data_IF_477855809722
#
_entry.id   IF_477855809722
#
_cell.length_a   1.000
_cell.length_b   1.000
_cell.length_c   1.000
_cell.angle_alpha   90.00
_cell.angle_beta   90.00
_cell.angle_gamma   90.00
#
_symmetry.space_group_name_H-M   'P 1'
#
loop_
_entity.id
_entity.type
_entity.pdbx_description
1 polymer ?
#
# COMPACT_ATOMS: atom_id res chain seq x y z
N UNK A 1 8.95 7.68 6.46
CA UNK A 1 7.80 9.03 6.57
C UNK A 1 6.77 7.70 5.82
N UNK A 2 6.49 7.18 4.96
CA UNK A 2 5.35 6.33 4.27
C UNK A 2 4.79 5.75 5.91
N UNK A 3 5.50 4.49 6.31
CA UNK A 3 4.72 4.34 7.65
C UNK A 3 3.94 5.21 8.74
N UNK A 4 4.24 6.09 8.42
CA UNK A 4 3.31 7.81 9.36
C UNK A 4 2.25 7.38 9.21
N UNK A 5 1.84 7.36 7.53
CA UNK A 5 0.64 7.32 6.65
C UNK A 5 -0.23 6.38 7.28
N UNK A 6 0.68 4.59 7.20
CA UNK A 6 -0.12 3.25 7.73
C UNK A 6 -0.47 3.56 9.28
N UNK A 7 0.38 3.97 9.93
CA UNK A 7 0.24 4.17 11.21
C UNK A 7 -1.40 5.41 11.58
N UNK A 8 -1.58 6.11 10.73
CA UNK A 8 -2.95 6.73 10.59
C UNK A 8 -3.98 6.18 10.06
N UNK A 9 -3.74 5.11 8.99
CA UNK A 9 -4.45 4.66 8.14
C UNK A 9 -3.93 3.16 8.44
N UNK A 10 -4.54 2.24 9.26
CA UNK A 10 -4.30 1.41 9.98
C UNK A 10 -4.88 0.22 9.32
N UNK A 11 -5.84 0.42 8.64
CA UNK A 11 -6.54 -0.53 7.65
C UNK A 11 -5.91 -1.03 6.10
N UNK A 12 -4.74 -0.19 5.89
CA UNK A 12 -3.85 -0.08 5.03
C UNK A 12 -2.87 -1.78 5.23
N UNK A 13 -2.65 -1.69 6.03
CA UNK A 13 -1.79 -2.98 6.56
C UNK A 13 -0.84 -3.60 5.57
N UNK A 14 0.68 -2.52 5.17
CA UNK A 14 1.28 -2.94 4.62
C UNK A 14 0.74 -2.32 2.80
N UNK A 15 -0.49 -1.58 2.61
CA UNK A 15 -0.82 -1.31 1.06
C UNK A 15 0.29 -0.58 0.77
N UNK A 16 1.10 0.53 1.11
CA UNK A 16 2.49 1.36 0.60
C UNK A 16 3.55 0.45 -0.36
N UNK A 17 3.44 -0.75 0.49
CA UNK A 17 4.79 -1.50 0.36
C UNK A 17 4.47 -2.07 -0.84
N UNK A 18 2.61 -3.14 -0.58
CA UNK A 18 2.46 -3.94 -2.54
C UNK A 18 2.00 -3.23 -3.75
N UNK A 19 1.39 -1.78 -3.37
CA UNK A 19 1.54 -1.09 -4.39
C UNK A 19 2.93 -0.54 -4.63
N UNK A 20 3.94 -0.50 -4.49
CA UNK A 20 4.85 -0.22 -4.42
C UNK A 20 5.59 -1.61 -5.11
N UNK A 21 5.14 -2.58 -4.65
CA UNK A 21 5.94 -3.97 -5.75
C UNK A 21 5.49 -4.30 -6.64
N UNK A 22 3.86 -4.01 -6.56
CA UNK A 22 3.22 -3.79 -8.04
C UNK A 22 3.55 -2.83 -9.11
N UNK A 23 3.72 -1.78 -8.87
CA UNK A 23 4.38 -0.86 -9.34
C UNK A 23 5.50 -1.36 -10.11
N UNK A 24 6.36 -2.19 -9.33
CA UNK A 24 8.10 -2.26 -9.73
C UNK A 24 7.80 -3.51 -10.73
N UNK A 25 7.32 -4.55 -10.54
CA UNK A 25 6.79 -5.30 -11.29
C UNK A 25 6.31 -5.14 -12.36
N UNK A 26 4.81 -4.69 -13.03
CA UNK A 26 4.60 -3.90 -13.86
C UNK A 26 5.49 -2.96 -14.64
N UNK A 27 6.77 -2.15 -14.34
CA UNK A 27 7.58 -1.58 -14.51
C UNK A 27 8.68 -2.48 -15.12
N UNK A 28 9.22 -3.51 -14.64
CA UNK A 28 10.08 -4.37 -14.88
C UNK A 28 10.01 -5.76 -15.78
N UNK A 29 8.43 -5.31 -15.98
CA UNK A 29 7.54 -6.50 -17.17
C UNK A 29 7.84 -5.67 -18.23
N UNK A 30 7.35 -4.76 -18.00
CA UNK A 30 7.45 -3.35 -19.26
C UNK A 30 8.79 -3.17 -20.09
N UNK A 31 9.98 -3.95 -19.18
CA UNK A 31 11.25 -3.59 -19.58
C UNK A 31 11.94 -2.53 -19.28
N UNK A 32 11.80 -1.76 -17.96
CA UNK A 32 12.18 -0.38 -17.70
C UNK A 32 13.17 -1.02 -17.42
N UNK A 33 14.24 0.78 -17.24
CA UNK A 33 15.27 0.74 -16.48
C UNK A 33 15.54 0.01 -14.91
N UNK A 34 16.01 -0.27 -14.37
CA UNK A 34 16.55 -0.58 -13.16
C UNK A 34 16.12 0.47 -12.18
N UNK A 35 16.93 1.92 -12.47
CA UNK A 35 16.11 3.06 -12.42
C UNK A 35 15.34 3.46 -12.34
N UNK A 36 14.35 3.47 -13.37
CA UNK A 36 12.97 3.62 -13.90
C UNK A 36 11.86 2.84 -12.68
N UNK A 37 12.58 1.49 -12.31
CA UNK A 37 11.95 0.63 -11.96
C UNK A 37 11.96 0.79 -9.84
N UNK A 38 13.01 1.41 -9.89
CA UNK A 38 13.09 2.02 -8.59
C UNK A 38 12.21 3.39 -8.19
N UNK A 39 12.61 4.15 -9.05
CA UNK A 39 11.43 5.79 -9.23
C UNK A 39 9.80 5.13 -8.87
N UNK A 40 9.45 4.40 -10.19
CA UNK A 40 7.98 3.62 -9.82
C UNK A 40 7.55 3.17 -8.51
N UNK A 41 8.39 2.24 -7.94
CA UNK A 41 8.53 2.03 -7.00
C UNK A 41 8.06 2.42 -5.85
N UNK A 42 9.13 3.77 -5.96
CA UNK A 42 9.49 5.13 -4.54
C UNK A 42 8.08 6.16 -5.14
N UNK A 43 7.21 6.09 -5.96
CA UNK A 43 5.99 6.94 -6.36
C UNK A 43 5.24 6.13 -5.76
N UNK A 44 5.32 4.70 -5.67
CA UNK A 44 3.77 3.97 -5.15
C UNK A 44 4.19 3.47 -3.84
N UNK A 45 5.16 3.67 -3.42
CA UNK A 45 5.79 3.42 -1.31
C UNK A 45 5.17 5.04 -1.09
N UNK A 46 4.91 6.37 -1.72
CA UNK A 46 4.87 7.45 -1.73
C UNK A 46 3.50 8.19 -1.74
N UNK A 47 2.94 7.33 -2.79
CA UNK A 47 1.47 8.11 -3.52
C UNK A 47 0.90 8.53 -2.76
N UNK A 48 0.45 8.14 -1.65
CA UNK A 48 0.03 8.72 -0.27
C UNK A 48 -0.18 9.27 0.56
N UNK A 49 1.00 9.64 0.30
CA UNK A 49 1.86 10.82 1.60
C UNK A 49 0.89 11.81 2.07
N UNK A 50 0.26 12.64 1.30
CA UNK A 50 -0.65 13.89 1.86
C UNK A 50 -1.93 13.17 2.86
N UNK A 51 -2.40 11.68 2.65
CA UNK A 51 -2.96 11.44 3.96
C UNK A 51 -3.03 12.13 5.20
N UNK A 52 -1.55 11.90 5.35
CA UNK A 52 -0.94 12.73 6.76
C UNK A 52 -2.14 14.33 7.36
N UNK A 53 -2.47 14.58 6.26
CA UNK A 53 -3.34 15.99 6.40
C UNK A 53 -4.75 15.78 6.37
N UNK A 54 -5.16 14.67 6.10
CA UNK A 54 -6.47 14.29 6.17
C UNK A 54 -6.82 14.00 8.11
N UNK A 55 -8.22 14.44 8.22
CA UNK A 55 -8.76 14.04 9.64
C UNK A 55 -8.81 12.81 9.74
N UNK A 56 -8.44 12.00 11.10
CA UNK A 56 -9.13 10.41 11.45
C UNK A 56 -10.44 10.24 11.16
N UNK A 57 -11.17 11.26 11.62
CA UNK A 57 -13.13 10.85 11.80
C UNK A 57 -13.17 10.52 10.40
N UNK A 58 -12.55 11.34 9.43
CA UNK A 58 -12.67 11.36 7.60
C UNK A 58 -12.11 9.68 7.21
N UNK A 59 -10.68 9.75 7.59
CA UNK A 59 -10.08 8.41 7.25
C UNK A 59 -10.67 7.15 7.61
N UNK A 60 -10.77 7.23 8.65
CA UNK A 60 -11.36 5.69 9.53
C UNK A 60 -12.70 6.07 9.65
N UNK A 61 -13.92 6.38 8.70
CA UNK A 61 -14.95 6.76 8.98
C UNK A 61 -15.46 4.90 8.46
N UNK A 62 -16.40 4.22 9.43
CA UNK A 62 -16.56 2.97 9.35
C UNK A 62 -17.58 2.74 8.18
N UNK A 63 -18.66 3.90 7.78
CA UNK A 63 -19.85 4.21 6.94
C UNK A 63 -19.40 4.34 5.92
N UNK A 64 -20.44 4.65 4.75
CA UNK A 64 -20.09 5.47 3.45
C UNK A 64 -19.56 6.92 3.91
N UNK A 65 -18.10 7.54 2.71
CA UNK A 65 -17.98 8.81 2.92
C UNK A 65 -19.71 9.67 2.56
N UNK A 66 -19.56 10.83 2.66
CA UNK A 66 -20.29 11.76 2.35
C UNK A 66 -19.78 12.85 0.89
N UNK A 67 -20.52 13.12 -0.19
CA UNK A 67 -19.48 14.13 -0.82
C UNK A 67 -18.46 14.68 -0.52
N UNK A 68 -19.04 15.61 0.33
CA UNK A 68 -18.20 16.40 1.56
C UNK A 68 -16.75 16.09 1.76
N UNK A 69 -17.00 14.79 2.32
CA UNK A 69 -15.85 14.25 2.98
C UNK A 69 -14.81 13.11 2.12
N UNK A 70 -15.81 13.42 1.00
CA UNK A 70 -14.76 12.32 -0.16
C UNK A 70 -13.87 13.60 -1.06
N UNK A 71 -14.29 15.02 -0.96
CA UNK A 71 -14.10 15.75 -1.59
C UNK A 71 -12.92 16.63 -0.96
N UNK A 72 -13.04 16.15 0.61
CA UNK A 72 -11.76 16.42 1.61
C UNK A 72 -10.29 15.34 1.30
N UNK A 73 -10.88 13.78 0.90
CA UNK A 73 -10.03 12.56 0.73
C UNK A 73 -9.51 13.02 -0.51
N UNK A 74 -9.91 13.75 -1.72
CA UNK A 74 -9.61 14.21 -2.86
C UNK A 74 -8.19 14.97 -2.59
N UNK A 75 -7.92 15.60 -1.92
CA UNK A 75 -7.00 16.39 -1.58
C UNK A 75 -5.80 16.46 -1.02
N UNK A 76 -5.88 15.06 -0.66
CA UNK A 76 -4.37 14.12 -0.45
C UNK A 76 -3.40 14.29 -1.75
N UNK A 77 -3.57 14.46 -2.82
CA UNK A 77 -2.64 14.11 -3.89
C UNK A 77 -1.92 15.09 -3.76
N UNK A 78 -2.27 16.46 -3.81
CA UNK A 78 -2.20 17.91 -3.88
C UNK A 78 -1.45 18.27 -2.63
N UNK A 79 -1.74 17.94 -1.24
CA UNK A 79 -1.39 17.90 -0.12
C UNK A 79 0.16 17.22 0.10
N UNK A 80 -0.20 16.02 -0.39
CA UNK A 80 1.20 15.09 -0.74
C UNK A 80 2.32 15.83 -1.70
N UNK A 81 1.91 16.45 -2.68
CA UNK A 81 2.93 17.42 -3.14
C UNK A 81 3.31 18.39 -2.56
N UNK A 82 2.65 19.27 -1.95
CA UNK A 82 2.82 20.82 -0.97
C UNK A 82 3.91 19.92 -0.34
N UNK A 83 4.07 19.06 0.75
CA UNK A 83 4.82 18.29 1.34
C UNK A 83 6.09 18.04 1.21
N UNK A 84 6.46 17.51 0.16
CA UNK A 84 7.27 17.23 -1.04
C UNK A 84 7.67 18.09 -1.85
N UNK A 85 7.37 19.15 -2.06
CA UNK A 85 8.10 20.23 -2.84
C UNK A 85 9.17 20.65 -2.94
N UNK A 86 9.68 20.66 -1.56
CA UNK A 86 11.00 20.97 -1.21
C UNK A 86 12.06 19.93 -0.54
N UNK A 87 11.42 18.66 -0.99
CA UNK A 87 12.27 17.75 -0.05
C UNK A 87 12.74 16.85 -1.10
N UNK A 88 14.01 16.53 -0.85
CA UNK A 88 15.53 15.80 -2.06
C UNK A 88 14.30 14.87 -2.90
N UNK A 89 13.40 14.31 -2.60
CA UNK A 89 13.07 13.02 -2.89
C UNK A 89 11.82 13.68 -4.38
N UNK A 90 11.36 14.77 -3.86
CA UNK A 90 10.36 15.70 -4.77
C UNK A 90 10.31 14.91 -6.24
N UNK A 91 11.45 15.46 -7.11
CA UNK A 91 11.84 15.15 -8.60
C UNK A 91 11.35 14.05 -9.05
N UNK A 92 11.69 12.95 -8.08
CA UNK A 92 11.54 11.76 -8.13
C UNK A 92 10.20 11.18 -8.17
N UNK A 93 9.50 11.71 -7.40
CA UNK A 93 7.95 10.92 -6.93
C UNK A 93 6.80 11.72 -6.90
N UNK A 94 7.00 12.92 -7.02
CA UNK A 94 5.76 14.19 -7.48
C UNK A 94 4.46 13.62 -8.23
N UNK A 95 5.05 13.88 -9.17
CA UNK A 95 3.91 13.24 -10.56
C UNK A 95 3.05 11.62 -10.45
N UNK A 96 3.70 10.80 -9.26
CA UNK A 96 3.56 9.56 -8.59
C UNK A 96 2.38 10.09 -7.79
N UNK A 97 3.18 11.02 -7.06
CA UNK A 97 1.95 11.30 -6.09
C UNK A 97 1.19 12.19 -6.11
N UNK A 98 1.36 12.87 -7.19
CA UNK A 98 0.02 14.55 -7.15
C UNK A 98 -0.89 13.57 -8.42
N UNK A 99 -0.59 12.76 -9.18
CA UNK A 99 -1.29 12.09 -10.09
C UNK A 99 -2.18 11.10 -9.92
N UNK A 100 -1.29 9.87 -9.38
CA UNK A 100 -2.26 8.55 -9.69
C UNK A 100 -3.72 8.67 -9.46
N UNK A 101 -4.16 9.73 -9.18
CA UNK A 101 -5.80 9.29 -9.25
C UNK A 101 -6.41 10.20 -10.73
N UNK A 102 -5.30 10.45 -11.69
CA UNK A 102 -6.03 11.25 -12.72
C UNK A 102 -6.29 9.64 -13.79
N UNK A 103 -7.05 10.13 -14.70
CA UNK A 103 -7.98 8.97 -15.82
C UNK A 103 -7.69 9.34 -16.80
N UNK A 104 -7.69 8.61 -17.37
CA UNK A 104 -7.40 8.56 -18.92
C UNK A 104 -8.75 8.78 -19.94
N UNK A 105 -9.66 8.87 -19.00
CA UNK A 105 -11.35 9.70 -19.53
C UNK A 105 -11.35 11.18 -18.97
N UNK A 106 -10.39 11.36 -18.54
CA UNK A 106 -10.54 13.06 -17.76
C UNK A 106 -11.57 12.63 -16.76
N UNK A 107 -12.00 12.50 -16.25
CA UNK A 107 -12.98 12.16 -15.00
C UNK A 107 -11.92 12.21 -13.91
N UNK A 108 -10.65 12.38 -13.41
CA UNK A 108 -9.62 12.03 -12.80
C UNK A 108 -9.42 13.12 -11.78
N UNK A 109 -8.71 13.73 -10.71
CA UNK A 109 -8.42 14.66 -9.78
C UNK A 109 -6.79 13.97 -9.72
N UNK A 110 -6.42 15.85 -9.51
CA UNK A 110 -6.57 17.06 -8.84
C UNK A 110 -6.93 17.61 -10.61
N UNK A 111 -6.20 17.66 -11.51
CA UNK A 111 -6.33 18.55 -12.58
C UNK A 111 -7.63 17.62 -13.81
N UNK A 112 -7.90 16.64 -13.87
CA UNK A 112 -8.69 16.38 -14.69
C UNK A 112 -8.16 15.60 -16.13
N UNK A 113 -6.74 15.37 -16.02
CA UNK A 113 -5.81 15.21 -17.01
C UNK A 113 -6.52 13.99 -17.80
N UNK A 114 -6.07 13.79 -19.24
CA UNK A 114 -6.23 12.65 -19.94
C UNK A 114 -5.25 12.21 -20.49
N UNK A 115 -5.40 10.65 -21.06
CA UNK A 115 -4.44 9.36 -20.91
C UNK A 115 -2.91 10.11 -21.67
N UNK A 116 -3.22 10.95 -22.77
CA UNK A 116 -1.98 11.86 -23.13
C UNK A 116 -1.01 12.79 -21.94
N UNK A 117 -1.76 13.32 -20.85
CA UNK A 117 -1.19 14.03 -19.84
C UNK A 117 -0.48 13.65 -18.97
N UNK A 118 -1.16 12.41 -18.71
CA UNK A 118 -1.01 11.50 -17.42
C UNK A 118 0.65 10.73 -17.41
N UNK A 119 1.69 11.07 -16.77
CA UNK A 119 2.74 10.47 -16.56
C UNK A 119 2.66 9.18 -16.27
N UNK A 120 3.72 7.87 -16.92
CA UNK A 120 3.81 6.92 -17.08
C UNK A 120 3.85 6.33 -15.63
N UNK A 121 4.73 6.61 -14.79
CA UNK A 121 4.17 6.47 -13.19
C UNK A 121 2.94 6.52 -12.78
N UNK A 122 2.32 7.93 -13.47
CA UNK A 122 0.99 8.07 -12.15
C UNK A 122 -0.03 6.64 -12.86
N UNK A 123 -0.26 6.22 -13.83
CA UNK A 123 -0.76 5.18 -15.09
C UNK A 123 -0.67 4.32 -13.86
N UNK A 124 1.18 3.47 -13.97
CA UNK A 124 0.98 2.20 -12.94
C UNK A 124 0.73 2.10 -11.78
N UNK A 125 0.71 3.43 -11.09
CA UNK A 125 0.25 3.60 -9.75
C UNK A 125 -1.13 3.58 -9.37
N UNK A 126 -1.64 4.03 -10.15
CA UNK A 126 -3.35 4.14 -10.41
C UNK A 126 -3.76 2.81 -10.22
N UNK A 127 -3.25 1.59 -11.54
CA UNK A 127 -3.92 0.40 -11.51
C UNK A 127 -3.61 -0.22 -10.48
N UNK A 128 -2.50 0.13 -9.82
CA UNK A 128 -1.56 -1.20 -8.92
C UNK A 128 -2.15 -0.68 -7.51
N UNK A 129 -2.76 0.74 -7.11
CA UNK A 129 -3.44 1.16 -6.44
C UNK A 129 -4.80 0.60 -6.38
N UNK A 130 -5.22 0.70 -7.30
CA UNK A 130 -7.12 0.19 -7.51
C UNK A 130 -6.93 -1.06 -7.42
N UNK A 131 -6.34 -1.95 -7.53
CA UNK A 131 -5.72 -3.24 -7.20
C UNK A 131 -5.58 -3.53 -6.13
N UNK A 132 -4.94 -3.46 -5.10
CA UNK A 132 -4.47 -3.62 -3.59
C UNK A 132 -5.81 -2.98 -2.81
N UNK A 133 -6.39 -1.70 -3.66
CA UNK A 133 -7.28 -1.01 -2.72
C UNK A 133 -8.32 -2.15 -2.27
N UNK A 134 -8.63 -2.96 -4.15
CA UNK A 134 -9.93 -4.08 -4.24
C UNK A 134 -9.56 -5.18 -3.26
N UNK A 135 -8.38 -5.68 -2.81
CA UNK A 135 -7.93 -6.97 -2.69
C UNK A 135 -7.58 -6.70 -1.55
N UNK A 136 -7.68 -5.93 -0.76
CA UNK A 136 -7.22 -5.42 0.94
C UNK A 136 -8.33 -5.22 1.71
N UNK A 137 -8.59 -4.90 3.22
CA UNK A 137 -9.60 -4.78 3.89
C UNK A 137 -9.26 -2.86 3.95
N UNK A 138 -10.66 -2.28 4.16
CA UNK A 138 -10.86 -1.35 4.39
C UNK A 138 -12.13 -0.98 5.45
N UNK A 139 -12.12 0.32 5.72
CA UNK A 139 -13.23 0.78 6.92
C UNK A 139 -14.85 0.13 6.72
N UNK A 140 -15.14 0.17 5.53
CA UNK A 140 -16.02 -0.05 5.35
C UNK A 140 -16.63 -0.88 4.09
N UNK A 141 -15.40 -1.52 4.03
CA UNK A 141 -15.60 -2.85 2.77
C UNK A 141 -14.57 -4.18 3.27
N UNK A 142 -14.96 -5.35 3.16
CA UNK A 142 -14.17 -5.85 3.29
C UNK A 142 -13.43 -6.73 1.64
N UNK A 143 -12.21 -7.07 1.56
CA UNK A 143 -11.82 -7.24 0.31
C UNK A 143 -12.34 -8.26 -0.52
N UNK A 144 -12.43 -7.79 -1.95
CA UNK A 144 -13.00 -8.76 -2.60
C UNK A 144 -12.29 -10.45 -3.69
N UNK A 145 -12.25 -10.74 -3.69
CA UNK A 145 -11.58 -11.99 -4.78
C UNK A 145 -10.34 -11.24 -5.87
N UNK A 146 -9.35 -11.05 -5.94
CA UNK A 146 -8.54 -11.42 -6.60
C UNK A 146 -9.00 -11.24 -8.53
N UNK A 147 -9.72 -12.48 -8.62
CA UNK A 147 -10.17 -12.41 -9.92
C UNK A 147 -11.05 -11.69 -10.09
N UNK A 148 -12.01 -10.87 -8.92
CA UNK A 148 -12.99 -9.65 -9.35
C UNK A 148 -12.32 -8.42 -9.63
N UNK A 149 -10.97 -8.19 -9.14
CA UNK A 149 -10.69 -7.34 -9.26
C UNK A 149 -9.77 -6.80 -10.30
N UNK A 150 -9.28 -7.95 -10.81
CA UNK A 150 -8.79 -7.85 -12.30
C UNK A 150 -9.84 -7.91 -13.29
N UNK A 151 -11.30 -8.83 -12.90
CA UNK A 151 -12.72 -8.17 -13.89
C UNK A 151 -13.36 -6.70 -13.79
N UNK A 152 -13.04 -6.17 -12.70
CA UNK A 152 -12.98 -4.44 -12.15
C UNK A 152 -12.33 -3.64 -13.36
N UNK A 153 -10.53 -3.58 -13.36
CA UNK A 153 -9.63 -3.37 -13.94
C UNK A 153 -10.02 -3.63 -15.51
N UNK A 154 -10.70 -4.49 -15.68
CA UNK A 154 -10.97 -4.85 -17.45
C UNK A 154 -11.65 -4.22 -18.10
N UNK A 155 -13.07 -3.86 -16.79
CA UNK A 155 -14.20 -3.23 -17.20
C UNK A 155 -14.35 -1.73 -17.55
N UNK A 156 -13.30 -1.72 -16.35
CA UNK A 156 -12.69 0.24 -16.73
C UNK A 156 -11.29 0.63 -17.42
N UNK A 157 -11.06 -0.50 -18.23
CA UNK A 157 -9.56 -0.27 -18.95
C UNK A 157 -10.40 0.38 -20.16
N UNK A 158 -9.21 1.62 -20.59
CA UNK A 158 -9.21 2.80 -21.30
C UNK A 158 -10.09 3.64 -21.21
N UNK A 159 -10.40 3.54 -19.75
CA UNK A 159 -12.02 4.70 -18.94
C UNK A 159 -11.06 4.93 -18.00
N UNK A 160 -11.22 4.41 -16.66
CA UNK A 160 -10.57 4.79 -15.31
C UNK A 160 -9.12 4.75 -15.18
N UNK A 161 -9.05 3.71 -15.89
CA UNK A 161 -7.33 2.66 -15.99
C UNK A 161 -6.80 2.96 -17.64
N UNK A 162 -5.23 3.19 -17.95
CA UNK A 162 -5.21 3.40 -18.62
C UNK A 162 -4.78 1.40 -19.05
N UNK A 163 -5.23 1.20 -20.07
CA UNK A 163 -5.38 0.09 -21.40
C UNK A 163 -4.10 -1.10 -21.20
N UNK A 164 -2.79 0.00 -21.23
CA UNK A 164 -1.62 -0.81 -21.19
C UNK A 164 -1.14 -1.19 -20.21
N UNK A 165 -1.69 -0.91 -18.93
CA UNK A 165 -1.22 -1.24 -17.69
C UNK A 165 -2.13 -2.19 -17.24
N UNK A 166 -3.61 -1.92 -17.49
CA UNK A 166 -4.45 -3.30 -17.34
C UNK A 166 -3.90 -4.58 -17.84
N UNK A 167 -3.60 -4.68 -19.18
CA UNK A 167 -3.24 -5.49 -19.32
C UNK A 167 -1.80 -6.01 -19.18
N UNK A 168 -1.02 -5.21 -18.26
CA UNK A 168 -0.02 -5.64 -17.96
C UNK A 168 -0.03 -6.28 -16.48
N UNK A 169 -0.76 -5.85 -15.91
CA UNK A 169 -1.51 -6.53 -14.22
C UNK A 169 -1.92 -7.75 -14.72
N UNK A 170 -2.76 -8.22 -15.83
CA UNK A 170 -3.44 -9.29 -16.23
C UNK A 170 -2.47 -9.94 -16.53
N UNK A 171 -1.15 -9.83 -17.04
CA UNK A 171 -0.02 -10.40 -17.06
C UNK A 171 0.64 -11.08 -16.15
N UNK A 172 1.06 -10.79 -15.32
CA UNK A 172 1.01 -10.74 -14.24
C UNK A 172 0.44 -11.98 -13.10
N UNK A 173 -0.68 -11.54 -13.58
CA UNK A 173 -2.05 -12.90 -13.05
C UNK A 173 -1.54 -13.75 -13.98
N UNK A 174 -1.62 -14.02 -15.02
CA UNK A 174 -1.86 -15.32 -15.62
C UNK A 174 0.01 -15.69 -14.88
N UNK A 175 0.95 -15.42 -15.11
CA UNK A 175 2.59 -15.89 -14.62
C UNK A 175 2.49 -16.02 -12.96
N UNK A 176 1.18 -16.25 -12.54
CA UNK A 176 1.20 -15.69 -11.24
C UNK A 176 2.16 -14.77 -9.90
N UNK A 177 2.60 -14.21 -10.40
CA UNK A 177 3.77 -13.35 -9.43
C UNK A 177 2.58 -12.35 -8.64
N UNK A 178 1.37 -11.96 -8.73
CA UNK A 178 0.57 -11.16 -8.22
C UNK A 178 0.46 -12.01 -6.38
N UNK A 179 0.22 -13.55 -6.20
CA UNK A 179 0.42 -13.82 -5.01
C UNK A 179 1.78 -13.66 -4.31
N UNK A 180 2.62 -13.36 -4.81
CA UNK A 180 3.94 -12.97 -4.17
C UNK A 180 3.87 -11.88 -3.23
N UNK A 181 2.30 -10.90 -3.32
CA UNK A 181 2.52 -9.48 -2.86
C UNK A 181 1.62 -9.58 -1.88
N UNK A 182 0.14 -10.34 -2.81
CA UNK A 182 -1.22 -10.12 -1.89
C UNK A 182 -1.38 -10.55 -0.28
N UNK A 183 -1.94 -9.94 0.37
CA UNK A 183 -2.19 -10.51 1.82
C UNK A 183 -0.66 -10.36 2.35
N UNK A 184 0.35 -9.32 1.80
CA UNK A 184 1.91 -9.31 2.76
C UNK A 184 1.78 -8.03 3.20
N UNK A 185 2.37 -8.02 4.41
CA UNK A 185 2.72 -6.12 4.32
C UNK A 185 3.87 -6.09 4.24
N UNK A 186 4.80 -6.99 3.63
CA UNK A 186 6.38 -6.71 3.43
C UNK A 186 6.69 -8.51 2.83
N UNK A 187 8.28 -7.89 2.79
CA UNK A 187 8.73 -9.31 1.55
C UNK A 187 8.54 -10.22 2.74
N UNK A 188 7.95 -11.62 2.06
CA UNK A 188 7.79 -12.59 2.95
C UNK A 188 7.25 -12.47 4.12
N UNK A 189 6.69 -11.20 4.24
CA UNK A 189 5.60 -11.17 5.54
C UNK A 189 4.10 -11.39 5.50
N UNK A 190 3.81 -12.27 5.68
CA UNK A 190 2.03 -12.03 5.23
C UNK A 190 1.55 -11.32 6.72
N UNK A 191 0.32 -10.84 6.64
CA UNK A 191 -0.74 -10.26 7.01
C UNK A 191 -2.03 -11.31 7.63
N UNK A 192 -2.50 -11.30 8.48
CA UNK A 192 -3.00 -12.14 9.56
C UNK A 192 -4.36 -11.09 9.31
N UNK A 193 -5.48 -12.54 9.44
CA UNK A 193 -6.81 -12.24 9.55
C UNK A 193 -7.49 -11.93 11.42
N UNK A 194 -7.89 -11.01 11.11
CA UNK A 194 -8.39 -10.29 12.35
C UNK A 194 -10.06 -10.78 12.60
N UNK A 195 -10.45 -11.78 13.54
CA UNK A 195 -11.99 -11.85 13.04
C UNK A 195 -13.30 -11.06 12.99
N UNK A 196 -12.58 -9.71 13.73
CA UNK A 196 -13.63 -8.85 13.51
C UNK A 196 -13.29 -7.72 12.71
N UNK A 197 -11.98 -7.59 11.89
CA UNK A 197 -11.61 -6.71 10.90
C UNK A 197 -10.91 -6.44 9.94
N UNK A 198 -10.95 -8.00 9.32
CA UNK A 198 -10.55 -8.81 8.24
C UNK A 198 -9.09 -8.98 8.34
N UNK A 199 -8.08 -8.86 7.59
CA UNK A 199 -6.63 -9.27 7.08
C UNK A 199 -6.08 -7.37 7.30
N UNK A 200 -5.91 -7.13 8.34
CA UNK A 200 -5.23 -5.78 8.62
C UNK A 200 -3.91 -6.46 9.71
N UNK A 201 -3.72 -7.38 10.41
CA UNK A 201 -2.50 -7.83 11.33
C UNK A 201 -1.14 -8.07 10.56
N UNK A 202 -0.50 -6.62 10.87
CA UNK A 202 1.13 -7.23 10.62
C UNK A 202 1.28 -8.05 11.43
N UNK A 203 2.66 -8.63 10.78
CA UNK A 203 3.80 -9.15 12.01
C UNK A 203 4.91 -8.41 11.96
N UNK A 204 6.17 -8.73 12.70
CA UNK A 204 7.01 -7.92 12.89
C UNK A 204 8.42 -9.11 12.06
N UNK A 205 9.00 -8.78 11.16
CA UNK A 205 10.03 -9.24 10.37
C UNK A 205 11.15 -10.28 11.11
N UNK A 206 11.06 -10.14 12.90
CA UNK A 206 12.38 -10.90 13.45
C UNK A 206 10.85 -11.55 14.62
N UNK A 207 9.62 -11.57 14.25
CA UNK A 207 8.56 -12.56 14.91
C UNK A 207 9.08 -13.54 15.39
N UNK A 208 8.68 -14.61 16.79
CA UNK A 208 9.47 -15.92 17.16
C UNK A 208 7.92 -16.30 17.32
N UNK A 209 7.77 -17.96 17.38
CA UNK A 209 6.82 -18.41 17.48
C UNK A 209 5.76 -18.28 19.09
N UNK A 210 4.62 -17.91 19.37
CA UNK A 210 4.06 -18.07 20.81
C UNK A 210 4.25 -16.11 20.80
N UNK A 211 4.60 -15.08 19.99
CA UNK A 211 4.81 -14.47 20.37
C UNK A 211 3.32 -13.47 20.16
N UNK A 212 3.24 -12.60 20.95
CA UNK A 212 1.57 -11.49 20.82
C UNK A 212 1.70 -10.16 20.02
N UNK A 213 0.78 -10.29 19.48
CA UNK A 213 0.89 -9.46 18.64
C UNK A 213 -1.10 -8.81 18.47
N UNK A 214 -1.20 -7.73 18.15
CA UNK A 214 -2.50 -7.25 18.53
C UNK A 214 -2.87 -6.75 16.85
N UNK A 215 -3.90 -6.64 16.39
CA UNK A 215 -5.53 -5.69 15.63
C UNK A 215 -4.79 -4.13 15.72
N UNK A 216 -3.87 -3.41 15.23
CA UNK A 216 -4.02 -2.52 15.10
C UNK A 216 -5.66 -1.20 14.88
N UNK A 217 -6.67 -1.92 14.65
CA UNK A 217 -7.84 -1.61 14.85
C UNK A 217 -8.65 -1.45 16.45
N UNK A 218 -9.07 -2.87 16.40
CA UNK A 218 -9.81 -3.65 17.74
C UNK A 218 -9.22 -3.26 18.84
N UNK A 219 -7.59 -3.66 18.92
CA UNK A 219 -6.83 -4.27 19.53
C UNK A 219 -6.56 -5.87 20.30
N UNK A 220 -7.63 -6.44 19.55
CA UNK A 220 -7.78 -8.03 19.66
C UNK A 220 -6.27 -8.64 19.50
N UNK A 221 -5.64 -8.98 20.81
CA UNK A 221 -4.56 -9.59 20.49
C UNK A 221 -4.70 -11.40 20.19
N UNK A 222 -4.13 -11.43 19.57
CA UNK A 222 -3.65 -12.61 18.54
C UNK A 222 -1.72 -13.24 19.48
N UNK A 223 -1.82 -14.93 18.77
CA UNK A 223 -0.85 -15.69 19.20
C UNK A 223 0.00 -16.04 17.80
N UNK A 224 0.97 -15.76 17.86
CA UNK A 224 2.15 -15.79 16.74
C UNK A 224 2.38 -17.39 16.62
N UNK A 225 1.77 -18.50 15.86
CA UNK A 225 1.49 -20.09 15.70
C UNK A 225 2.38 -20.10 13.85
N UNK A 226 3.57 -20.96 14.13
CA UNK A 226 4.21 -21.00 13.02
C UNK A 226 4.47 -22.33 12.81
N UNK A 227 3.60 -23.09 11.30
CA UNK A 227 3.99 -24.39 11.06
C UNK A 227 4.38 -24.61 9.91
N UNK A 228 4.24 -25.59 9.40
CA UNK A 228 4.83 -26.40 8.21
C UNK A 228 4.05 -25.58 6.78
N UNK A 229 3.47 -25.15 6.86
CA UNK A 229 2.25 -23.84 6.22
C UNK A 229 2.70 -22.76 6.21
N UNK A 230 3.61 -22.37 6.96
CA UNK A 230 3.89 -20.75 7.58
C UNK A 230 3.27 -19.92 8.83
N UNK A 231 3.34 -19.05 8.87
CA UNK A 231 2.56 -18.04 9.87
C UNK A 231 1.11 -18.01 9.54
N UNK A 232 1.09 -18.35 10.83
CA UNK A 232 -0.66 -18.00 11.30
C UNK A 232 -0.89 -17.39 12.68
N UNK A 233 -2.11 -16.08 12.77
CA UNK A 233 -2.49 -15.84 14.17
C UNK A 233 -3.58 -16.32 15.04
N UNK A 234 -3.70 -16.87 15.70
CA UNK A 234 -4.60 -17.28 16.74
C UNK A 234 -5.40 -15.83 17.77
N UNK A 235 -6.62 -15.93 18.12
CA UNK A 235 -7.02 -15.25 18.70
C UNK A 235 -7.08 -15.77 20.41
N UNK A 236 -6.60 -14.72 21.03
CA UNK A 236 -6.08 -15.37 22.68
C UNK A 236 -7.56 -15.10 23.44
N UNK A 237 -8.67 -14.28 22.56
CA UNK A 237 -9.77 -14.24 23.43
C UNK A 237 -9.68 -12.44 24.12
N UNK A 238 -8.45 -11.93 24.60
CA UNK A 238 -7.93 -10.94 25.24
C UNK A 238 -7.73 -9.65 24.13
N UNK A 239 -7.72 -8.26 24.96
CA UNK A 239 -7.24 -7.23 23.84
C UNK A 239 -5.93 -6.78 24.60
N UNK A 240 -4.96 -6.70 23.84
CA UNK A 240 -3.80 -5.83 24.26
C UNK A 240 -4.47 -4.27 24.61
N UNK A 241 -3.54 -4.04 26.10
CA UNK A 241 -3.45 -2.93 26.73
C UNK A 241 -2.30 -2.51 25.89
N UNK A 242 -2.61 -0.78 26.36
CA UNK A 242 -1.66 0.44 26.14
C UNK A 242 -0.52 -0.15 26.13
N UNK A 243 0.39 -1.40 27.15
CA UNK A 243 1.80 -1.55 27.31
C UNK A 243 2.14 -2.46 26.22
N UNK A 244 1.13 -3.34 26.78
CA UNK A 244 1.71 -4.99 25.44
C UNK A 244 0.96 -4.28 24.04
N UNK A 245 0.37 -3.73 23.52
CA UNK A 245 0.22 -3.27 22.16
C UNK A 245 1.40 -1.82 21.59
N UNK A 246 2.57 -1.80 22.42
CA UNK A 246 3.30 -1.07 22.48
C UNK A 246 4.21 -1.16 20.79
N UNK A 247 4.69 -0.35 20.57
CA UNK A 247 5.49 -0.89 19.22
C UNK A 247 6.74 -1.51 19.14
N UNK A 248 6.80 -2.51 18.89
CA UNK A 248 8.47 -2.96 19.11
C UNK A 248 9.26 -2.54 17.87
N UNK A 249 10.27 -2.13 18.14
CA UNK A 249 11.27 -2.32 17.09
C UNK A 249 11.29 -3.21 16.17
N UNK A 250 11.55 -2.90 14.93
CA UNK A 250 12.09 -3.90 13.87
C UNK A 250 13.54 -4.34 13.89
N UNK A 251 14.25 -4.55 14.59
CA UNK A 251 15.62 -4.64 14.59
C UNK A 251 16.11 -5.21 13.75
N UNK A 252 16.01 -6.21 13.14
CA UNK A 252 16.10 -6.87 11.88
C UNK A 252 16.18 -5.71 10.94
N UNK A 253 15.22 -5.30 10.92
CA UNK A 253 15.18 -4.27 9.65
C UNK A 253 15.97 -3.02 9.76
N UNK A 254 16.09 -2.59 10.70
CA UNK A 254 17.10 -1.63 11.21
C UNK A 254 18.26 -1.98 10.27
N UNK A 255 18.86 -3.68 11.50
CA UNK A 255 20.26 -3.64 11.03
C UNK A 255 20.33 -3.72 9.50
N UNK A 256 19.54 -4.49 8.99
CA UNK A 256 19.43 -4.71 6.94
C UNK A 256 19.85 -3.17 6.70
N UNK A 257 19.01 -2.48 7.08
CA UNK A 257 19.02 -0.67 6.30
C UNK A 257 20.12 -0.27 6.55
N UNK A 258 21.12 -0.31 7.92
CA UNK A 258 22.68 -0.27 8.43
C UNK A 258 23.13 -0.55 7.31
N UNK A 259 23.26 -2.06 7.33
CA UNK A 259 24.03 -2.80 6.83
C UNK A 259 24.46 -2.55 4.68
N UNK A 260 22.68 -1.99 4.35
CA UNK A 260 22.90 -1.74 2.98
C UNK A 260 23.36 -0.63 2.35
N UNK A 261 22.72 0.25 3.37
CA UNK A 261 22.78 1.83 3.58
C UNK A 261 24.54 2.46 3.78
N UNK A 262 24.55 2.41 5.01
CA UNK A 262 25.61 2.43 6.05
C UNK A 262 26.72 1.89 5.45
N UNK A 263 26.99 0.66 6.05
CA UNK A 263 28.38 0.02 5.66
C UNK A 263 29.15 0.05 4.28
N UNK A 264 28.67 0.26 3.23
CA UNK A 264 29.19 0.58 1.76
C UNK A 264 29.73 2.11 1.77
N UNK A 265 29.29 3.34 2.71
CA UNK A 265 29.50 4.51 3.04
C UNK A 265 30.95 4.58 3.95
N UNK A 266 30.98 3.56 5.01
CA UNK A 266 32.07 3.88 5.78
C UNK A 266 33.19 3.33 5.10
N UNK A 267 32.97 3.01 4.42
CA UNK A 267 34.36 1.88 3.49
C UNK A 267 35.64 2.96 2.67
N UNK A 268 34.45 3.94 2.37
CA UNK A 268 35.21 5.27 1.69
C UNK A 268 35.87 5.96 2.63
#
# INVERSE_FOLDING_TARGET
MAWFVEAKDPYTGGHLWRVSQYAKLMAKHQGFSDIDVARVGLGGFLHDIGKVSIEDQILRKPDRLTDDEFSIIKTHPSNGARLLAAHPLSDLVIKSVELHHERPDGQGYPFGLTQTDIPVEAAIIGVADAFDAMTSARPYRSPIPKEKALDILRENSGRQFDSQWVDVMLQLEKEGLLDLIIMHSADGIPLHECPSCGPVVTQPSDANESDLIACPLCNAQMQLVKSDDGWSAQPTGHYADAVSNQPKEDSALIQRFIAQTVAPLTQS
#
